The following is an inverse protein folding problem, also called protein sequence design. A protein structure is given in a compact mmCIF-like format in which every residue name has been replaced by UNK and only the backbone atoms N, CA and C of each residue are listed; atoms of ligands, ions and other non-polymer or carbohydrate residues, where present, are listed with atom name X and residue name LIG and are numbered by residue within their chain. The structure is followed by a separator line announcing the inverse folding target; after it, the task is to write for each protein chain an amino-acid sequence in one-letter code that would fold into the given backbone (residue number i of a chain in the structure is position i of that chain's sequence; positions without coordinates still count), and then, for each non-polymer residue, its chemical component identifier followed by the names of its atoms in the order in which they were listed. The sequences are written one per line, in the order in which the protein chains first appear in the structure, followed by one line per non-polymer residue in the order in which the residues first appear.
data_IF_677057569617
#
_entry.id   IF_677057569617
#
_cell.length_a   1.000
_cell.length_b   1.000
_cell.length_c   1.000
_cell.angle_alpha   90.00
_cell.angle_beta   90.00
_cell.angle_gamma   90.00
#
_symmetry.space_group_name_H-M   'P 1'
#
loop_
_entity.id
_entity.type
_entity.pdbx_description
1 polymer ?
#
# COMPACT_ATOMS: atom_id res chain seq x y z
N UNK A 1 22.02 -0.47 -58.91
CA UNK A 1 22.22 1.24 -57.78
C UNK A 1 22.06 0.79 -56.45
N UNK A 2 22.78 0.88 -55.67
CA UNK A 2 22.72 0.12 -54.78
C UNK A 2 22.92 1.12 -53.38
N UNK A 3 21.81 1.75 -52.99
CA UNK A 3 21.57 2.58 -51.65
C UNK A 3 22.33 2.14 -50.10
N UNK A 4 24.10 2.29 -50.46
CA UNK A 4 24.92 1.85 -49.29
C UNK A 4 24.93 3.13 -48.51
N UNK A 5 24.13 3.66 -47.63
CA UNK A 5 24.34 5.19 -46.46
C UNK A 5 25.61 4.33 -45.51
N UNK A 6 26.42 4.51 -45.52
CA UNK A 6 27.44 4.76 -44.24
C UNK A 6 27.35 5.71 -43.26
N UNK A 7 26.33 6.56 -43.57
CA UNK A 7 26.23 6.91 -42.25
C UNK A 7 24.69 6.96 -41.36
N UNK A 8 24.15 5.59 -41.75
CA UNK A 8 23.09 5.10 -40.95
C UNK A 8 23.15 5.07 -39.54
N UNK A 9 22.51 5.63 -38.82
CA UNK A 9 22.86 5.28 -37.54
C UNK A 9 21.97 3.92 -36.87
N UNK A 10 22.89 3.55 -36.06
CA UNK A 10 22.87 1.77 -35.64
C UNK A 10 20.99 2.48 -35.19
N UNK A 11 20.24 1.21 -35.74
CA UNK A 11 18.75 1.31 -35.80
C UNK A 11 19.01 0.56 -33.75
N UNK A 12 18.75 1.45 -32.71
CA UNK A 12 18.59 1.20 -31.44
C UNK A 12 17.49 0.60 -31.23
N UNK A 13 17.43 -1.01 -31.72
CA UNK A 13 16.23 -1.68 -31.06
C UNK A 13 16.38 -1.53 -29.77
N UNK A 14 15.31 -0.42 -29.33
CA UNK A 14 14.77 -0.58 -27.66
C UNK A 14 14.51 -1.79 -27.53
N UNK A 15 14.98 -3.12 -27.09
CA UNK A 15 13.90 -3.88 -26.45
C UNK A 15 13.65 -3.73 -25.05
N UNK A 16 12.42 -3.18 -25.53
CA UNK A 16 11.00 -2.79 -24.27
C UNK A 16 10.55 -4.43 -24.64
N UNK A 17 10.92 -5.46 -24.22
CA UNK A 17 10.32 -6.76 -23.38
C UNK A 17 11.69 -7.63 -23.15
N UNK A 18 11.66 -8.40 -22.07
CA UNK A 18 12.52 -9.60 -21.34
C UNK A 18 13.59 -9.16 -21.39
N UNK A 19 13.94 -8.33 -19.88
CA UNK A 19 14.91 -8.75 -19.04
C UNK A 19 14.69 -8.45 -17.17
N UNK A 20 13.26 -8.24 -16.76
CA UNK A 20 13.00 -8.34 -15.57
C UNK A 20 12.50 -9.13 -14.77
N UNK A 21 13.75 -10.40 -15.13
CA UNK A 21 13.98 -11.56 -14.32
C UNK A 21 15.43 -11.13 -13.76
N UNK A 22 15.93 -10.44 -13.21
CA UNK A 22 17.32 -10.36 -12.72
C UNK A 22 17.04 -9.42 -11.05
N UNK A 23 17.57 -9.70 -10.43
CA UNK A 23 17.40 -9.21 -8.74
C UNK A 23 16.32 -8.56 -8.67
N UNK A 24 15.09 -9.59 -7.75
CA UNK A 24 14.31 -9.04 -7.16
C UNK A 24 14.82 -8.25 -5.62
N UNK A 25 14.50 -6.71 -5.92
CA UNK A 25 15.70 -6.08 -4.92
C UNK A 25 15.27 -6.06 -3.50
N UNK A 26 14.28 -7.13 -2.82
CA UNK A 26 13.95 -7.53 -1.98
C UNK A 26 13.75 -8.47 -1.53
N UNK A 27 14.17 -8.59 -0.38
CA UNK A 27 14.23 -10.15 0.58
C UNK A 27 12.37 -10.59 1.23
N UNK A 28 12.02 -11.34 1.45
CA UNK A 28 10.93 -12.25 2.28
C UNK A 28 11.23 -13.06 3.15
N UNK A 29 11.28 -12.47 4.50
CA UNK A 29 11.42 -13.17 5.54
C UNK A 29 10.50 -13.25 6.66
N UNK A 30 9.78 -14.15 6.70
CA UNK A 30 8.36 -14.75 7.41
C UNK A 30 7.34 -13.48 7.12
N UNK A 31 6.84 -13.65 5.71
CA UNK A 31 6.09 -12.76 5.34
C UNK A 31 6.19 -11.79 5.53
N UNK A 32 7.42 -10.98 5.20
CA UNK A 32 7.80 -9.49 5.30
C UNK A 32 8.68 -9.44 4.23
N UNK A 33 7.95 -8.45 3.37
CA UNK A 33 9.13 -7.83 1.83
C UNK A 33 10.02 -6.99 2.93
N UNK A 34 11.50 -7.44 2.80
CA UNK A 34 12.57 -6.55 3.32
C UNK A 34 13.07 -5.97 1.94
N UNK A 35 13.11 -4.50 2.01
CA UNK A 35 13.81 -3.27 1.19
C UNK A 35 14.41 -1.92 1.47
N UNK A 36 14.95 -1.73 0.16
CA UNK A 36 15.15 -0.40 0.51
C UNK A 36 14.20 0.37 -0.36
N UNK A 37 14.40 1.88 -0.15
CA UNK A 37 13.34 3.12 -1.33
C UNK A 37 14.08 3.46 -2.15
N UNK A 38 13.36 3.14 -3.17
CA UNK A 38 12.23 2.58 -3.54
C UNK A 38 12.03 1.21 -3.87
N UNK A 39 10.71 1.06 -3.52
CA UNK A 39 10.42 -0.32 -3.53
C UNK A 39 9.63 -0.86 -4.85
N UNK A 40 10.25 -1.12 -5.39
CA UNK A 40 9.29 -1.85 -6.60
C UNK A 40 9.01 -3.72 -6.71
N UNK A 41 7.54 -3.43 -6.42
CA UNK A 41 6.64 -5.02 -6.53
C UNK A 41 6.62 -5.28 -8.02
N UNK A 42 6.40 -6.54 -8.21
CA UNK A 42 6.59 -7.34 -9.92
C UNK A 42 5.15 -7.05 -10.09
N UNK A 43 5.31 -6.14 -12.08
CA UNK A 43 3.31 -5.23 -11.97
C UNK A 43 2.63 -6.54 -12.39
N UNK A 44 2.92 -7.42 -12.80
CA UNK A 44 2.47 -8.97 -13.16
C UNK A 44 1.76 -9.67 -12.08
N UNK A 45 2.14 -9.49 -10.97
CA UNK A 45 1.77 -10.41 -9.53
C UNK A 45 0.56 -9.15 -8.82
N UNK A 46 -0.62 -9.60 -8.79
CA UNK A 46 -1.50 -8.93 -7.85
C UNK A 46 -1.08 -9.01 -6.19
N UNK A 47 -0.80 -7.74 -5.64
CA UNK A 47 -0.44 -8.14 -3.91
C UNK A 47 -1.47 -8.27 -3.20
N UNK A 48 -3.00 -8.47 -3.48
CA UNK A 48 -3.59 -8.93 -3.03
C UNK A 48 -4.35 -10.59 -2.77
N UNK A 49 -4.13 -11.06 -3.90
CA UNK A 49 -4.58 -12.31 -4.32
C UNK A 49 -3.91 -13.18 -5.28
N UNK A 50 -2.41 -12.89 -5.01
CA UNK A 50 -1.40 -12.92 -5.89
C UNK A 50 -1.60 -13.50 -7.83
N UNK A 51 -2.67 -13.64 -7.69
CA UNK A 51 -2.73 -14.09 -9.24
C UNK A 51 -2.36 -12.86 -10.26
N UNK A 52 -1.83 -14.02 -11.11
CA UNK A 52 -0.32 -13.70 -12.36
C UNK A 52 -1.46 -13.07 -13.32
N UNK A 53 -0.64 -12.60 -14.34
CA UNK A 53 -0.92 -12.00 -15.77
C UNK A 53 -2.88 -11.29 -15.47
N UNK A 54 -3.19 -11.11 -14.56
CA UNK A 54 -4.70 -10.28 -15.09
C UNK A 54 -4.30 -8.67 -14.91
N UNK A 55 -5.70 -8.63 -16.11
CA UNK A 55 -5.60 -6.77 -16.11
C UNK A 55 -5.70 -6.35 -14.85
N UNK A 56 -5.41 -5.10 -14.40
CA UNK A 56 -5.03 -3.86 -13.48
C UNK A 56 -4.45 -2.90 -13.37
N UNK A 57 -4.58 -2.26 -12.06
CA UNK A 57 -4.21 -1.01 -12.06
C UNK A 57 -2.45 -1.28 -11.16
N UNK A 58 -1.78 -0.30 -11.34
CA UNK A 58 -0.59 -0.37 -10.60
C UNK A 58 -0.79 1.11 -9.63
N UNK A 59 -0.10 1.29 -8.07
CA UNK A 59 -0.37 1.99 -7.83
C UNK A 59 0.93 2.58 -6.82
N UNK A 60 1.43 3.69 -7.02
CA UNK A 60 2.13 4.20 -6.56
C UNK A 60 2.15 5.11 -4.82
N UNK A 61 2.29 4.33 -3.76
CA UNK A 61 2.03 4.74 -3.02
C UNK A 61 3.34 5.09 -1.33
N UNK A 62 2.82 6.22 -1.26
CA UNK A 62 4.32 6.74 0.17
C UNK A 62 3.70 5.38 1.23
N UNK A 63 4.11 4.87 1.86
CA UNK A 63 4.58 4.33 3.38
C UNK A 63 5.12 4.81 3.84
N UNK A 64 4.77 4.96 5.48
CA UNK A 64 5.94 6.44 6.59
C UNK A 64 5.16 5.23 7.72
N UNK A 65 6.82 4.71 8.10
CA UNK A 65 7.58 4.55 9.42
C UNK A 65 7.49 5.53 10.12
N UNK A 66 6.57 5.28 11.67
CA UNK A 66 7.29 6.28 12.80
C UNK A 66 7.69 5.52 14.04
N UNK A 67 8.48 5.83 14.44
CA UNK A 67 9.60 5.06 15.68
C UNK A 67 8.57 5.03 16.99
N UNK A 68 8.06 3.87 17.82
CA UNK A 68 7.20 3.68 18.75
C UNK A 68 7.33 5.04 20.06
N UNK A 69 9.13 5.26 20.13
CA UNK A 69 9.16 6.14 20.50
C UNK A 69 8.46 7.51 20.87
N UNK A 70 8.43 7.94 19.39
CA UNK A 70 7.77 9.26 18.87
C UNK A 70 6.70 9.18 19.61
N UNK A 71 6.11 8.46 19.86
CA UNK A 71 4.24 8.35 20.57
C UNK A 71 4.32 8.37 22.24
N UNK A 72 5.15 8.35 22.72
CA UNK A 72 5.55 9.17 23.98
C UNK A 72 5.88 10.43 24.44
N UNK A 73 6.23 11.15 23.25
CA UNK A 73 6.04 12.79 23.24
C UNK A 73 4.46 13.06 23.30
N UNK A 74 3.50 12.39 23.27
CA UNK A 74 2.07 12.09 23.18
C UNK A 74 2.34 13.09 25.15
N UNK A 75 2.75 12.39 25.89
CA UNK A 75 2.57 13.05 27.53
C UNK A 75 2.74 14.21 27.96
N UNK A 76 3.53 15.07 26.73
CA UNK A 76 4.39 16.30 26.87
C UNK A 76 3.33 17.34 26.45
N UNK A 77 3.55 17.04 25.29
CA UNK A 77 2.24 18.23 24.76
C UNK A 77 1.78 17.53 23.09
N UNK A 78 0.52 17.63 22.57
CA UNK A 78 0.34 17.01 21.17
C UNK A 78 0.81 17.93 19.96
N UNK A 79 1.33 19.43 20.21
CA UNK A 79 1.69 19.71 19.38
C UNK A 79 3.04 19.04 19.01
N UNK A 80 4.18 19.40 20.27
CA UNK A 80 5.12 18.81 20.54
C UNK A 80 5.13 17.16 19.81
N UNK A 81 4.60 16.29 20.00
CA UNK A 81 4.82 15.00 19.40
C UNK A 81 4.31 15.34 17.98
N UNK A 82 3.34 16.29 17.27
CA UNK A 82 3.37 15.96 16.03
C UNK A 82 4.54 16.53 14.90
N UNK A 83 5.35 17.62 15.37
CA UNK A 83 6.36 17.82 15.30
C UNK A 83 7.34 16.58 15.51
N UNK A 84 8.04 16.35 16.35
CA UNK A 84 8.64 15.03 16.33
C UNK A 84 7.99 13.96 14.91
N UNK A 85 7.05 13.55 15.25
CA UNK A 85 6.15 12.59 14.37
C UNK A 85 6.98 12.75 12.79
N UNK A 86 6.60 14.02 12.70
CA UNK A 86 6.49 14.69 11.19
C UNK A 86 8.45 15.16 10.81
N UNK A 87 9.44 14.85 11.86
CA UNK A 87 10.91 14.87 11.84
C UNK A 87 11.28 13.59 11.53
N UNK A 88 10.82 12.48 12.10
CA UNK A 88 11.16 11.29 12.33
C UNK A 88 10.98 10.22 11.71
N UNK A 89 9.78 10.48 10.86
CA UNK A 89 9.14 9.45 10.21
C UNK A 89 9.68 9.16 8.90
N UNK A 90 9.97 8.50 8.65
CA UNK A 90 10.83 7.57 7.29
C UNK A 90 9.97 7.08 6.16
N UNK A 91 10.18 7.53 4.97
CA UNK A 91 9.54 7.56 4.23
C UNK A 91 10.02 6.17 3.06
N UNK A 92 8.84 5.54 2.66
CA UNK A 92 8.87 4.39 1.65
C UNK A 92 7.92 4.62 0.55
N UNK A 93 8.84 4.51 -0.69
CA UNK A 93 7.84 4.97 -1.92
C UNK A 93 7.65 3.39 -2.49
N UNK A 94 6.77 3.05 -2.38
CA UNK A 94 6.06 1.47 -2.74
C UNK A 94 4.86 1.94 -4.02
N UNK A 95 5.72 0.56 -5.05
CA UNK A 95 5.17 1.03 -6.38
C UNK A 95 4.36 -0.79 -6.40
N UNK A 96 3.23 -1.15 -6.64
CA UNK A 96 2.40 -2.35 -6.65
C UNK A 96 1.48 -2.27 -7.64
N UNK A 97 1.52 -3.88 -8.03
CA UNK A 97 0.06 -3.96 -8.55
C UNK A 97 -1.34 -4.26 -8.06
N UNK A 98 -2.43 -3.82 -8.71
CA UNK A 98 -3.60 -4.87 -8.25
C UNK A 98 -4.94 -5.06 -8.71
N UNK A 99 -5.14 -6.65 -9.35
CA UNK A 99 -5.79 -7.23 -10.48
C UNK A 99 -7.64 -6.28 -10.36
N UNK A 100 -7.96 -6.06 -10.62
CA UNK A 100 -9.32 -5.77 -11.07
C UNK A 100 -10.50 -5.65 -10.25
N UNK A 101 -10.63 -7.65 -9.72
CA UNK A 101 -11.51 -7.84 -8.90
C UNK A 101 -11.13 -7.16 -7.73
N UNK A 102 -9.84 -7.31 -7.30
CA UNK A 102 -9.23 -6.68 -5.87
C UNK A 102 -10.06 -4.75 -6.00
N UNK A 103 -9.69 -4.27 -6.70
CA UNK A 103 -9.70 -2.70 -6.90
C UNK A 103 -11.44 -2.92 -7.04
N UNK A 104 -12.21 -3.87 -7.73
CA UNK A 104 -13.43 -3.52 -7.54
C UNK A 104 -14.06 -3.71 -5.84
N UNK A 105 -13.73 -4.81 -5.64
CA UNK A 105 -14.00 -5.49 -3.92
C UNK A 105 -13.85 -4.33 -3.16
N UNK A 106 -12.55 -3.33 -3.29
CA UNK A 106 -11.83 -2.57 -2.08
C UNK A 106 -13.14 -0.98 -2.61
N UNK A 107 -13.41 -0.91 -4.18
CA UNK A 107 -14.34 0.18 -4.38
C UNK A 107 -15.83 0.29 -3.58
N UNK A 108 -16.20 -1.52 -3.91
CA UNK A 108 -17.48 -1.27 -3.58
C UNK A 108 -17.74 -1.69 -1.95
N UNK A 109 -16.46 -1.97 -1.55
CA UNK A 109 -16.42 -1.43 0.03
C UNK A 109 -16.53 -0.31 0.64
N UNK A 110 -15.58 0.21 0.13
CA UNK A 110 -15.59 1.56 0.09
C UNK A 110 -17.30 2.51 -0.16
N UNK A 111 -17.75 2.53 -1.47
CA UNK A 111 -19.22 2.94 -1.77
C UNK A 111 -20.19 2.69 -0.63
N UNK A 112 -20.11 1.16 0.03
CA UNK A 112 -21.03 0.92 1.25
C UNK A 112 -20.67 1.61 2.28
N UNK A 113 -19.36 1.87 2.55
CA UNK A 113 -18.97 2.65 4.07
C UNK A 113 -19.73 4.26 3.39
N UNK A 114 -19.46 5.00 2.35
CA UNK A 114 -19.56 6.17 2.52
C UNK A 114 -21.06 6.71 2.29
N UNK A 115 -22.03 5.37 1.84
CA UNK A 115 -23.15 5.26 1.74
C UNK A 115 -24.10 4.91 3.57
N UNK A 116 -23.41 4.31 3.92
CA UNK A 116 -23.57 4.21 5.36
C UNK A 116 -23.14 5.66 6.39
N UNK A 117 -22.21 6.59 6.15
CA UNK A 117 -22.14 7.38 6.98
C UNK A 117 -23.09 8.74 6.27
N UNK A 118 -23.23 8.77 4.79
CA UNK A 118 -24.02 9.91 4.21
C UNK A 118 -25.73 9.52 4.98
N UNK A 119 -26.27 7.82 5.22
CA UNK A 119 -27.39 7.88 5.60
C UNK A 119 -27.31 8.53 7.53
N UNK A 120 -26.13 8.04 8.10
CA UNK A 120 -26.11 8.43 9.40
C UNK A 120 -26.22 9.91 9.86
N UNK A 121 -25.33 11.09 8.83
CA UNK A 121 -25.38 12.11 8.67
C UNK A 121 -26.81 12.76 8.68
N UNK A 122 -27.57 12.25 7.35
CA UNK A 122 -28.86 12.25 7.07
C UNK A 122 -29.74 11.99 8.29
N UNK A 123 -29.76 10.77 8.96
CA UNK A 123 -30.22 10.78 10.50
C UNK A 123 -29.79 11.73 11.46
N UNK A 124 -28.55 12.06 11.47
CA UNK A 124 -28.08 12.83 12.58
C UNK A 124 -28.76 14.31 12.17
N UNK A 125 -28.94 15.11 11.16
CA UNK A 125 -29.52 16.19 10.49
C UNK A 125 -31.09 16.68 11.24
N UNK A 126 -31.77 14.90 10.80
CA UNK A 126 -33.01 14.47 10.71
C UNK A 126 -33.39 14.54 12.54
N UNK A 127 -32.81 14.27 13.45
CA UNK A 127 -32.99 14.02 15.09
C UNK A 127 -32.75 15.49 15.58
N UNK A 128 -31.94 16.81 14.78
CA UNK A 128 -32.51 18.24 15.36
C UNK A 128 -33.82 18.33 15.22
N UNK A 129 -33.71 18.08 13.69
CA UNK A 129 -35.54 18.72 13.65
C UNK A 129 -36.61 18.23 14.29
N UNK A 130 -36.51 16.88 15.07
CA UNK A 130 -36.99 16.07 15.70
C UNK A 130 -37.21 16.47 17.18
N UNK A 131 -35.92 16.93 17.58
CA UNK A 131 -35.77 17.69 19.05
C UNK A 131 -35.36 16.14 19.85
N UNK A 132 -35.02 15.06 18.88
CA UNK A 132 -34.76 13.72 19.75
C UNK A 132 -33.31 13.67 20.36
N UNK A 133 -33.02 13.77 21.60
CA UNK A 133 -31.43 13.81 22.12
C UNK A 133 -30.85 12.24 21.60
N UNK A 134 -32.00 10.85 21.86
CA UNK A 134 -31.64 9.84 21.96
C UNK A 134 -31.08 9.11 20.29
N UNK A 135 -32.40 10.02 19.46
CA UNK A 135 -31.70 9.90 18.13
C UNK A 135 -30.44 10.40 17.44
N UNK A 136 -30.15 11.29 18.08
CA UNK A 136 -29.09 12.54 17.81
C UNK A 136 -27.57 11.46 18.28
N UNK A 137 -27.62 11.06 19.54
CA UNK A 137 -26.54 10.10 20.28
C UNK A 137 -26.62 8.67 19.49
N UNK A 138 -27.51 8.45 19.02
CA UNK A 138 -27.44 7.09 17.94
C UNK A 138 -26.53 7.08 16.81
N UNK A 139 -27.28 8.18 16.09
CA UNK A 139 -26.70 8.37 14.96
C UNK A 139 -25.63 8.87 14.90
N UNK A 140 -24.97 10.26 15.90
CA UNK A 140 -23.81 10.52 16.46
C UNK A 140 -22.66 9.19 16.34
N UNK A 141 -22.91 8.34 17.44
CA UNK A 141 -22.03 7.68 17.64
C UNK A 141 -22.22 6.04 16.94
N UNK A 142 -23.02 6.19 15.82
CA UNK A 142 -23.31 5.53 14.68
C UNK A 142 -21.84 5.56 13.73
N UNK A 143 -22.24 7.32 13.46
CA UNK A 143 -21.46 7.95 12.62
C UNK A 143 -19.75 7.91 12.91
N UNK A 144 -19.46 7.72 14.14
CA UNK A 144 -18.02 7.43 14.91
C UNK A 144 -17.85 6.09 14.46
N UNK A 145 -18.21 5.11 14.59
CA UNK A 145 -18.34 3.86 14.23
C UNK A 145 -17.67 3.68 12.64
N UNK A 146 -18.66 4.20 11.73
CA UNK A 146 -18.72 4.21 10.66
C UNK A 146 -17.24 4.77 9.82
N UNK A 147 -16.66 6.32 10.36
CA UNK A 147 -16.18 6.57 10.46
C UNK A 147 -14.88 6.09 10.51
N UNK A 148 -14.71 5.17 11.97
CA UNK A 148 -13.40 4.42 12.21
C UNK A 148 -13.42 2.94 11.10
N UNK A 149 -14.03 2.61 10.81
CA UNK A 149 -14.05 1.58 9.87
C UNK A 149 -13.84 1.69 8.40
N UNK A 150 -14.39 3.25 7.89
CA UNK A 150 -13.83 3.82 6.98
C UNK A 150 -12.43 3.70 6.32
N UNK A 151 -11.86 4.45 7.60
CA UNK A 151 -10.38 4.56 7.82
C UNK A 151 -9.73 3.76 7.67
N UNK A 152 -10.30 2.40 8.28
CA UNK A 152 -9.53 0.86 8.30
C UNK A 152 -9.37 0.56 7.11
N UNK A 153 -10.33 0.47 6.30
CA UNK A 153 -10.51 -0.21 5.19
C UNK A 153 -10.12 0.77 3.89
N UNK A 154 -10.17 2.26 4.02
CA UNK A 154 -9.66 2.93 2.88
C UNK A 154 -8.13 2.99 3.43
N UNK A 155 -7.05 2.27 4.34
CA UNK A 155 -5.62 2.08 4.31
C UNK A 155 -5.45 1.12 3.43
N UNK A 156 -4.08 1.64 3.05
CA UNK A 156 -3.11 0.73 1.69
C UNK A 156 -3.08 -0.60 2.62
N UNK A 157 -2.86 -1.83 1.41
CA UNK A 157 -3.00 -2.97 2.01
C UNK A 157 -1.89 -3.05 2.43
N UNK A 158 -0.64 -2.57 1.89
CA UNK A 158 1.06 -2.94 2.52
C UNK A 158 0.87 -1.68 3.33
N UNK A 159 1.53 -2.00 4.53
CA UNK A 159 2.21 -1.07 5.47
C UNK A 159 3.57 -0.86 6.17
N UNK A 160 4.39 -0.18 6.09
CA UNK A 160 5.85 -0.48 6.79
C UNK A 160 5.88 -0.76 8.62
N UNK A 161 6.20 -1.88 8.66
CA UNK A 161 6.33 -2.07 9.89
C UNK A 161 7.49 -1.63 10.76
N UNK A 162 8.80 -1.67 10.34
CA UNK A 162 9.65 -1.89 10.61
C UNK A 162 10.98 -1.25 9.52
N UNK A 163 12.03 -0.60 10.69
CA UNK A 163 12.77 0.27 9.40
C UNK A 163 14.02 0.16 10.92
N UNK A 164 15.03 -0.70 9.87
CA UNK A 164 16.17 -0.94 10.41
C UNK A 164 17.21 -0.70 9.69
N UNK A 165 18.53 0.36 9.89
CA UNK A 165 19.47 0.52 9.31
C UNK A 165 19.39 0.63 7.96
N UNK A 166 18.27 1.45 7.19
CA UNK A 166 17.76 1.78 5.67
C UNK A 166 16.51 0.60 5.37
N UNK A 167 16.96 -0.67 5.48
CA UNK A 167 15.85 -1.58 5.38
C UNK A 167 14.25 -1.68 5.89
N UNK A 168 13.50 -1.26 4.91
CA UNK A 168 12.38 -1.23 5.51
C UNK A 168 11.50 -2.66 5.43
N UNK A 169 11.02 -3.09 6.41
CA UNK A 169 9.97 -4.68 6.80
C UNK A 169 8.54 -3.75 6.26
N UNK A 170 8.18 -4.40 5.17
CA UNK A 170 6.84 -4.00 4.87
C UNK A 170 5.45 -5.38 4.70
N UNK A 171 4.52 -5.25 5.81
CA UNK A 171 3.57 -6.90 5.45
C UNK A 171 2.50 -5.75 4.65
N UNK A 172 1.46 -6.97 4.53
CA UNK A 172 -0.15 -6.82 4.16
C UNK A 172 0.40 -7.47 2.80
N UNK A 173 1.00 -8.02 1.84
CA UNK A 173 0.58 -9.23 1.00
C UNK A 173 0.03 -10.32 1.16
N UNK A 174 -1.30 -10.91 0.09
CA UNK A 174 -1.59 -12.08 0.20
C UNK A 174 -0.75 -13.22 0.60
N UNK A 175 -0.87 -14.17 1.12
CA UNK A 175 0.01 -15.49 1.54
C UNK A 175 0.22 -15.98 -0.26
N UNK A 176 -0.61 -16.16 -0.70
CA UNK A 176 -0.62 -16.27 -2.70
C UNK A 176 0.84 -15.66 -2.95
N UNK A 177 0.56 -13.96 -3.02
CA UNK A 177 1.53 -13.11 -3.32
C UNK A 177 3.05 -13.32 -2.99
N UNK A 178 3.63 -14.04 -1.62
CA UNK A 178 4.72 -14.89 -1.14
C UNK A 178 4.99 -16.03 -1.85
N UNK A 179 3.97 -17.20 -2.23
CA UNK A 179 4.20 -18.29 -2.35
C UNK A 179 5.09 -18.02 -4.00
N UNK A 180 4.25 -17.16 -4.54
CA UNK A 180 4.45 -16.60 -6.28
C UNK A 180 5.68 -16.08 -5.89
N UNK A 181 5.97 -15.27 -5.72
CA UNK A 181 7.54 -14.69 -5.36
C UNK A 181 8.40 -15.88 -5.08
N UNK A 182 7.93 -16.55 -3.74
CA UNK A 182 9.15 -17.83 -4.00
C UNK A 182 9.30 -18.78 -4.81
N UNK A 183 8.89 -19.07 -5.65
CA UNK A 183 8.92 -19.84 -7.00
C UNK A 183 9.52 -19.22 -8.02
N UNK A 184 9.39 -17.84 -7.72
CA UNK A 184 10.48 -16.78 -9.10
C UNK A 184 11.90 -16.63 -8.75
N UNK A 185 11.97 -17.43 -7.27
CA UNK A 185 13.63 -16.97 -6.83
C UNK A 185 14.41 -18.30 -7.58
N UNK A 186 15.00 -18.17 -8.78
CA UNK A 186 16.14 -19.34 -8.80
C UNK A 186 16.39 -19.59 -7.07
N UNK A 187 16.38 -20.63 -7.23
CA UNK A 187 17.36 -21.31 -6.11
C UNK A 187 18.56 -20.94 -6.29
N UNK A 188 19.25 -19.71 -5.37
CA UNK A 188 20.35 -18.75 -5.30
C UNK A 188 20.26 -17.82 -4.41
N UNK A 189 19.90 -17.45 -3.34
CA UNK A 189 19.94 -17.02 -1.80
C UNK A 189 20.12 -17.57 -0.58
N UNK A 190 19.56 -18.86 -0.48
CA UNK A 190 19.95 -19.10 1.12
C UNK A 190 21.52 -18.28 1.69
N UNK A 191 21.12 -16.96 1.70
CA UNK A 191 21.99 -15.75 2.28
C UNK A 191 21.70 -16.07 3.72
N UNK A 192 22.98 -16.96 4.24
CA UNK A 192 22.99 -17.48 5.68
C UNK A 192 23.39 -15.57 6.49
N UNK A 193 22.46 -15.39 7.18
CA UNK A 193 22.84 -14.45 7.74
C UNK A 193 22.83 -14.34 9.68
N UNK A 194 23.78 -15.42 9.99
CA UNK A 194 24.55 -15.04 11.46
C UNK A 194 24.25 -13.89 12.05
#
# INVERSE_FOLDING_TARGET
MSDHNPYAPPSSTISDASQHSADLDFDIIEDQIQSTSPLWLPTDLCVGCGATGTAGKTYDKKLYYVPWPAYLTIFLNILIMLIVILVVRKKLEVTYHLCEHCVAKRKKRMLIGVGVCVALLLGAVLSVFLKSGALALLCGFGLFIALLALAVIGSPPLKAREHQGGLFKVKGASPEFYDQVALRRPNGSLGQYW
#
